data_IF_730028245001
#
_entry.id   IF_730028245001
#
_cell.length_a   1.000
_cell.length_b   1.000
_cell.length_c   1.000
_cell.angle_alpha   90.00
_cell.angle_beta   90.00
_cell.angle_gamma   90.00
#
_symmetry.space_group_name_H-M   'P 1'
#
loop_
_entity.id
_entity.type
_entity.pdbx_description
1 polymer ?
#
# COMPACT_ATOMS: atom_id res chain seq x y z
N UNK A 1 16.84 -5.33 4.44
CA UNK A 1 16.66 -6.90 3.82
C UNK A 1 17.64 -7.05 2.28
N UNK A 2 17.51 -5.84 1.53
CA UNK A 2 18.27 -5.99 -0.01
C UNK A 2 19.62 -5.96 0.69
N UNK A 3 20.32 -5.16 1.76
CA UNK A 3 21.57 -5.48 1.63
C UNK A 3 22.16 -6.63 2.81
N UNK A 4 21.02 -6.98 3.33
CA UNK A 4 21.48 -8.26 3.49
C UNK A 4 21.26 -10.08 2.95
N UNK A 5 20.87 -10.06 1.72
CA UNK A 5 20.22 -10.87 1.41
C UNK A 5 20.92 -10.95 -0.54
N UNK A 6 21.36 -9.69 -1.07
CA UNK A 6 21.54 -9.43 -2.13
C UNK A 6 23.18 -9.10 -2.31
N UNK A 7 23.82 -9.56 -3.18
CA UNK A 7 25.31 -9.67 -3.62
C UNK A 7 25.35 -8.25 -4.87
N UNK A 8 26.33 -7.88 -5.44
CA UNK A 8 26.26 -6.68 -6.67
C UNK A 8 26.89 -8.27 -8.12
N UNK A 9 26.74 -9.29 -7.71
CA UNK A 9 26.76 -10.12 -9.04
C UNK A 9 25.37 -10.52 -9.18
N UNK A 10 23.85 -10.66 -8.15
CA UNK A 10 23.26 -10.69 -8.73
C UNK A 10 22.47 -9.39 -9.75
N UNK A 11 21.24 -10.26 -10.27
CA UNK A 11 19.80 -9.69 -10.92
C UNK A 11 18.33 -9.81 -9.99
N UNK A 12 17.79 -9.07 -10.29
CA UNK A 12 16.16 -9.20 -9.80
C UNK A 12 14.89 -8.37 -10.11
N UNK A 13 14.14 -9.01 -10.45
CA UNK A 13 13.15 -8.43 -10.91
C UNK A 13 11.98 -7.21 -9.88
N UNK A 14 12.01 -6.43 -10.08
CA UNK A 14 10.76 -5.40 -9.48
C UNK A 14 9.69 -4.60 -9.55
N UNK A 15 8.58 -4.15 -8.84
CA UNK A 15 8.17 -3.41 -9.54
C UNK A 15 8.81 -2.10 -9.45
N UNK A 16 8.73 -1.51 -10.88
CA UNK A 16 9.52 -0.43 -10.82
C UNK A 16 8.17 0.96 -10.25
N UNK A 17 8.64 2.22 -10.11
CA UNK A 17 7.72 3.54 -9.80
C UNK A 17 7.12 3.61 -10.86
N UNK A 18 6.85 3.47 -12.15
CA UNK A 18 5.87 3.36 -12.91
C UNK A 18 5.13 2.62 -12.69
N UNK A 19 5.12 1.40 -12.24
CA UNK A 19 4.21 0.18 -11.64
C UNK A 19 3.62 0.31 -10.22
N UNK A 20 3.77 1.61 -9.79
CA UNK A 20 3.57 2.09 -8.59
C UNK A 20 4.55 1.37 -7.47
N UNK A 21 5.51 1.09 -7.52
CA UNK A 21 6.73 0.38 -6.80
C UNK A 21 7.18 2.07 -5.84
N UNK A 22 7.99 1.54 -4.82
CA UNK A 22 8.31 2.46 -4.03
C UNK A 22 10.06 3.36 -4.39
N UNK A 23 9.67 4.33 -4.88
CA UNK A 23 11.57 5.05 -5.83
C UNK A 23 12.33 5.01 -5.39
N UNK A 24 12.77 4.76 -4.05
CA UNK A 24 13.82 4.01 -2.95
C UNK A 24 14.58 2.88 -3.44
N UNK A 25 13.65 1.71 -4.13
CA UNK A 25 14.16 0.55 -4.35
C UNK A 25 15.09 0.69 -5.66
N UNK A 26 14.93 0.85 -6.77
CA UNK A 26 15.86 1.81 -7.72
C UNK A 26 17.23 2.17 -6.99
N UNK A 27 17.35 3.48 -6.53
CA UNK A 27 18.44 3.79 -5.50
C UNK A 27 19.18 2.70 -4.90
N UNK A 28 18.45 1.74 -4.63
CA UNK A 28 19.06 1.21 -2.89
C UNK A 28 19.90 0.02 -4.24
N UNK A 29 19.63 -0.49 -4.90
CA UNK A 29 20.02 -1.41 -5.88
C UNK A 29 20.48 -1.05 -6.80
N UNK A 30 21.00 0.56 -7.15
CA UNK A 30 22.05 0.52 -8.02
C UNK A 30 23.20 0.99 -6.94
N UNK A 31 23.19 1.34 -5.75
CA UNK A 31 23.83 1.89 -4.68
C UNK A 31 24.83 0.06 -3.94
N UNK A 32 23.99 -0.88 -4.26
CA UNK A 32 24.27 -1.87 -3.89
C UNK A 32 25.37 -2.92 -5.44
N UNK A 33 25.15 -2.17 -6.37
CA UNK A 33 25.52 -2.79 -7.56
C UNK A 33 25.13 -3.87 -8.21
N UNK A 34 23.55 -4.31 -7.81
CA UNK A 34 22.43 -5.39 -8.37
C UNK A 34 22.37 -5.05 -9.71
N UNK A 35 21.80 -5.60 -10.26
CA UNK A 35 21.21 -4.75 -11.55
C UNK A 35 19.30 -5.56 -11.54
N UNK A 36 18.45 -4.81 -12.08
CA UNK A 36 17.28 -5.04 -11.68
C UNK A 36 16.70 -4.66 -13.41
N UNK A 37 15.58 -5.15 -13.54
CA UNK A 37 14.48 -5.24 -14.35
C UNK A 37 13.17 -5.10 -14.01
N UNK A 38 12.23 -4.68 -14.61
CA UNK A 38 10.84 -4.32 -13.96
C UNK A 38 9.77 -5.61 -14.81
N UNK A 39 9.00 -6.12 -13.44
CA UNK A 39 8.22 -7.06 -14.06
C UNK A 39 7.29 -6.71 -14.71
N UNK A 40 6.84 -7.73 -15.74
CA UNK A 40 5.61 -8.04 -16.58
C UNK A 40 4.47 -7.27 -16.28
N UNK A 41 3.57 -6.33 -16.53
CA UNK A 41 2.47 -4.99 -16.02
C UNK A 41 2.28 -4.43 -17.01
N UNK A 42 0.17 -5.13 -16.84
CA UNK A 42 -0.83 -4.44 -17.70
C UNK A 42 -0.93 -3.23 -17.04
N UNK A 43 -1.07 -2.12 -17.59
CA UNK A 43 -1.43 -0.65 -17.02
C UNK A 43 -2.80 -0.35 -16.98
N UNK A 44 -3.53 -1.02 -18.07
CA UNK A 44 -5.07 -0.79 -18.58
C UNK A 44 -5.65 -1.50 -17.37
N UNK A 45 -5.53 -2.55 -16.81
CA UNK A 45 -6.01 -3.64 -15.58
C UNK A 45 -5.34 -3.13 -14.48
N UNK A 46 -4.31 -2.49 -14.53
CA UNK A 46 -3.78 -2.69 -12.93
C UNK A 46 -3.05 -3.93 -12.58
N UNK A 47 -2.73 -4.38 -12.98
CA UNK A 47 -2.22 -5.93 -12.99
C UNK A 47 -0.84 -6.60 -13.63
N UNK A 48 -0.39 -7.42 -12.70
CA UNK A 48 0.99 -8.08 -13.35
C UNK A 48 0.13 -8.92 -13.99
N UNK A 49 0.78 -9.51 -15.38
CA UNK A 49 1.21 -10.27 -16.24
C UNK A 49 1.99 -11.36 -15.77
N UNK A 50 1.13 -12.65 -15.26
CA UNK A 50 1.68 -13.33 -14.42
C UNK A 50 2.39 -14.47 -16.08
N UNK A 51 1.22 -14.72 -16.65
CA UNK A 51 2.47 -15.45 -18.10
C UNK A 51 3.97 -15.59 -18.17
N UNK A 52 3.63 -13.87 -18.33
CA UNK A 52 4.96 -13.64 -18.79
C UNK A 52 6.21 -13.36 -17.29
N UNK A 53 5.75 -12.89 -15.93
CA UNK A 53 6.21 -12.92 -15.29
C UNK A 53 7.02 -14.74 -14.73
N UNK A 54 6.19 -15.46 -14.86
CA UNK A 54 6.41 -17.20 -14.62
C UNK A 54 7.62 -17.15 -15.54
N UNK A 55 7.20 -16.94 -16.64
CA UNK A 55 8.41 -17.39 -17.68
C UNK A 55 9.66 -16.99 -17.54
N UNK A 56 9.84 -15.69 -16.89
CA UNK A 56 10.89 -14.68 -16.68
C UNK A 56 11.19 -15.27 -15.11
N UNK A 57 10.81 -16.13 -14.41
CA UNK A 57 11.22 -16.81 -12.90
C UNK A 57 11.76 -17.88 -13.26
N UNK A 58 11.60 -18.20 -14.47
CA UNK A 58 12.09 -19.64 -14.86
C UNK A 58 13.69 -19.30 -15.61
N UNK A 59 13.89 -18.33 -16.40
CA UNK A 59 15.41 -18.20 -16.58
C UNK A 59 16.95 -18.74 -16.69
N UNK A 60 16.01 -18.28 -15.08
CA UNK A 60 17.55 -18.81 -14.27
C UNK A 60 18.23 -17.40 -13.91
N UNK A 61 17.82 -16.26 -14.41
CA UNK A 61 18.58 -15.26 -14.56
C UNK A 61 18.58 -14.42 -13.31
N UNK A 62 17.60 -14.36 -12.61
CA UNK A 62 17.08 -13.49 -11.30
C UNK A 62 17.08 -14.07 -10.39
N UNK A 63 17.63 -13.88 -8.93
CA UNK A 63 17.60 -13.56 -7.93
C UNK A 63 16.66 -13.65 -6.71
N UNK A 64 15.91 -12.64 -6.88
CA UNK A 64 14.87 -12.44 -6.05
C UNK A 64 14.07 -11.96 -7.79
N UNK A 65 12.66 -11.32 -6.71
CA UNK A 65 11.22 -11.14 -7.06
C UNK A 65 11.01 -9.87 -5.91
N UNK A 66 11.21 -8.73 -6.42
CA UNK A 66 10.98 -7.82 -5.09
C UNK A 66 9.46 -6.88 -5.08
N UNK A 67 9.01 -7.01 -4.74
CA UNK A 67 7.77 -6.23 -4.92
C UNK A 67 7.74 -5.52 -3.89
N UNK A 68 7.66 -4.14 -4.02
CA UNK A 68 7.87 -2.84 -3.36
C UNK A 68 6.84 -1.71 -3.24
N UNK A 69 5.13 -2.26 -3.54
CA UNK A 69 4.89 -0.91 -4.06
C UNK A 69 4.27 -0.07 -3.10
N UNK A 70 4.59 1.21 -3.14
CA UNK A 70 3.44 2.66 -2.47
C UNK A 70 2.27 2.61 -2.90
N UNK A 71 2.10 2.45 -4.67
CA UNK A 71 0.70 3.19 -5.19
C UNK A 71 0.37 1.44 -5.77
N UNK A 72 -1.20 1.16 -4.81
CA UNK A 72 -1.47 0.07 -5.22
C UNK A 72 -2.77 -0.34 -4.81
N UNK A 73 -3.85 -0.73 -6.14
CA UNK A 73 -4.56 -1.25 -6.06
C UNK A 73 -5.35 -2.41 -6.07
N UNK A 74 -4.47 -3.11 -7.06
CA UNK A 74 -5.08 -4.57 -7.20
C UNK A 74 -3.62 -5.37 -6.67
N UNK A 75 -3.16 -5.63 -4.87
CA UNK A 75 -2.65 -6.43 -5.03
C UNK A 75 -1.55 -7.46 -5.51
N UNK A 76 -0.59 -7.79 -5.92
CA UNK A 76 0.20 -9.08 -6.10
C UNK A 76 -0.20 -10.40 -5.73
N UNK A 77 -0.97 -11.26 -6.32
CA UNK A 77 -1.53 -12.70 -5.95
C UNK A 77 -0.01 -13.81 -5.96
N UNK A 78 0.61 -13.74 -5.11
CA UNK A 78 1.57 -14.83 -4.71
C UNK A 78 1.03 -16.24 -5.05
N UNK A 79 0.12 -16.52 -5.34
CA UNK A 79 -0.71 -17.79 -5.30
C UNK A 79 -0.55 -18.24 -6.91
N UNK A 80 -0.27 -17.24 -7.72
CA UNK A 80 -0.50 -17.14 -9.12
C UNK A 80 1.18 -17.55 -9.57
N UNK A 81 2.42 -17.38 -8.30
CA UNK A 81 3.62 -17.24 -9.23
C UNK A 81 4.17 -18.36 -9.06
N UNK A 82 5.49 -19.11 -9.87
CA UNK A 82 5.67 -20.49 -9.98
C UNK A 82 7.52 -20.14 -9.78
N UNK A 83 7.84 -19.82 -8.87
CA UNK A 83 9.46 -20.07 -8.51
C UNK A 83 10.11 -21.12 -8.56
N UNK A 84 11.43 -20.97 -8.97
CA UNK A 84 12.27 -22.04 -9.12
C UNK A 84 12.91 -22.08 -7.29
N UNK A 85 13.08 -22.98 -6.94
CA UNK A 85 13.89 -23.14 -5.92
C UNK A 85 15.26 -22.29 -5.41
N UNK A 86 15.82 -22.21 -6.46
CA UNK A 86 16.95 -20.89 -6.50
C UNK A 86 16.40 -19.22 -6.61
N UNK A 87 15.33 -18.88 -6.19
CA UNK A 87 14.77 -17.67 -6.68
C UNK A 87 13.55 -17.20 -5.53
N UNK A 88 13.77 -16.08 -4.53
CA UNK A 88 13.08 -15.83 -3.46
C UNK A 88 12.03 -14.60 -4.61
N UNK A 89 11.48 -14.41 -3.18
CA UNK A 89 10.47 -13.08 -2.86
C UNK A 89 11.13 -12.21 -2.27
N UNK A 90 10.92 -11.02 -1.77
CA UNK A 90 10.90 -9.70 -1.16
C UNK A 90 9.99 -9.44 -0.89
N UNK A 91 8.77 -9.44 -0.66
CA UNK A 91 7.46 -9.02 -0.67
C UNK A 91 7.21 -7.77 0.97
N UNK A 92 7.51 -6.43 -0.05
CA UNK A 92 7.11 -5.45 1.32
C UNK A 92 5.36 -4.73 0.97
N UNK A 93 4.86 -5.17 2.17
CA UNK A 93 3.28 -5.33 2.37
C UNK A 93 3.02 -3.94 3.15
N UNK A 94 4.10 -2.64 3.09
CA UNK A 94 3.71 -1.79 4.05
C UNK A 94 2.43 -1.39 3.98
N UNK A 95 2.30 -1.01 2.71
CA UNK A 95 0.99 -0.69 1.90
C UNK A 95 -0.13 -1.74 2.57
N UNK A 96 -0.27 -3.32 2.55
CA UNK A 96 -1.02 -3.99 2.55
C UNK A 96 -1.00 -4.39 4.31
N UNK A 97 -0.31 -4.13 4.78
CA UNK A 97 0.13 -5.13 5.80
C UNK A 97 -1.38 -5.58 7.03
N UNK A 98 -1.54 -4.60 7.38
CA UNK A 98 -3.18 -4.39 8.29
C UNK A 98 -4.41 -5.16 7.14
N UNK A 99 -4.55 -4.95 6.19
CA UNK A 99 -5.11 -6.01 5.26
C UNK A 99 -4.88 -7.02 5.42
N UNK A 100 -3.14 -7.59 5.41
CA UNK A 100 -3.05 -9.01 5.50
C UNK A 100 -3.41 -9.77 6.75
N UNK A 101 -2.76 -9.01 7.91
CA UNK A 101 -3.31 -9.72 9.05
C UNK A 101 -4.54 -9.80 9.62
N UNK A 102 -6.02 -8.82 9.32
CA UNK A 102 -6.88 -8.79 8.97
C UNK A 102 -7.87 -10.33 8.18
N UNK A 103 -6.98 -11.02 7.23
CA UNK A 103 -7.22 -11.84 6.67
C UNK A 103 -7.90 -11.50 5.31
N UNK A 104 -8.38 -10.07 4.95
CA UNK A 104 -8.63 -9.38 3.82
C UNK A 104 -7.77 -9.56 2.63
N UNK A 105 -6.77 -9.44 2.66
CA UNK A 105 -6.25 -9.94 1.84
C UNK A 105 -4.85 -11.17 1.93
N UNK A 106 -4.84 -11.91 1.16
CA UNK A 106 -3.90 -13.51 1.06
C UNK A 106 -2.73 -12.85 1.90
N UNK A 107 -2.10 -14.28 2.86
CA UNK A 107 -1.14 -13.80 3.38
C UNK A 107 0.43 -14.88 2.77
N UNK A 108 0.88 -14.03 1.92
CA UNK A 108 2.11 -14.48 1.02
C UNK A 108 2.84 -15.00 1.85
N UNK A 109 3.27 -15.24 3.14
CA UNK A 109 3.65 -16.58 3.58
C UNK A 109 3.42 -18.26 3.43
N UNK A 110 2.01 -18.10 3.24
CA UNK A 110 0.85 -19.02 2.79
C UNK A 110 1.54 -19.99 1.83
N UNK A 111 1.98 -19.05 1.10
CA UNK A 111 1.88 -19.72 -0.48
C UNK A 111 3.40 -20.13 -0.98
N UNK A 112 4.36 -19.31 -0.95
CA UNK A 112 5.80 -19.43 -1.17
C UNK A 112 6.73 -19.64 0.26
N UNK A 113 7.85 -20.48 0.30
CA UNK A 113 8.55 -20.68 0.92
C UNK A 113 10.09 -20.09 1.15
N UNK A 114 10.63 -19.81 0.11
CA UNK A 114 11.27 -18.93 -0.26
C UNK A 114 10.67 -17.13 -0.16
N UNK A 115 10.06 -16.95 0.76
CA UNK A 115 9.86 -15.38 0.61
C UNK A 115 10.09 -14.62 1.99
N UNK A 116 10.49 -13.35 1.82
CA UNK A 116 10.53 -12.39 3.21
C UNK A 116 9.48 -11.64 2.72
N UNK A 117 8.53 -11.52 3.81
CA UNK A 117 7.59 -10.39 3.94
C UNK A 117 8.00 -9.37 4.94
N UNK A 118 8.30 -8.13 4.17
CA UNK A 118 8.35 -7.16 5.23
C UNK A 118 7.26 -5.98 5.32
N UNK A 119 7.43 -5.32 6.15
CA UNK A 119 6.42 -3.88 6.58
C UNK A 119 6.59 -3.38 7.32
N UNK A 120 6.28 -1.84 7.30
CA UNK A 120 5.91 -0.59 7.90
C UNK A 120 4.81 -0.81 8.55
N UNK A 121 4.57 -0.39 9.96
CA UNK A 121 3.46 -1.29 11.07
C UNK A 121 2.93 0.13 10.77
N UNK A 122 2.93 1.04 10.44
CA UNK A 122 1.82 2.75 10.47
C UNK A 122 1.39 3.39 9.48
N UNK A 123 0.41 2.01 8.49
CA UNK A 123 -0.25 2.71 7.55
C UNK A 123 -1.43 1.96 7.37
N UNK A 124 -2.07 0.92 6.98
CA UNK A 124 -3.45 -0.09 7.18
C UNK A 124 -2.86 -1.05 8.28
N UNK A 125 -2.24 -0.79 9.12
CA UNK A 125 -1.55 -1.76 10.06
C UNK A 125 -1.73 -0.33 10.79
N UNK A 126 -2.34 -0.20 12.44
CA UNK A 126 -2.88 1.41 13.09
C UNK A 126 -1.79 0.98 14.26
N UNK A 127 -0.32 0.91 13.88
CA UNK A 127 0.24 0.79 14.99
C UNK A 127 1.50 2.35 14.73
N UNK A 128 2.55 2.48 16.01
CA UNK A 128 3.75 3.14 15.76
C UNK A 128 4.30 2.88 14.72
N UNK A 129 5.22 3.91 14.32
CA UNK A 129 6.66 3.47 13.02
C UNK A 129 7.69 2.03 13.10
N UNK A 130 7.19 1.00 13.37
CA UNK A 130 8.17 0.05 13.33
C UNK A 130 8.55 -0.87 11.66
N UNK A 131 9.64 -1.27 12.00
CA UNK A 131 9.33 -2.12 10.69
C UNK A 131 9.56 -3.90 11.50
N UNK A 132 8.76 -4.79 10.59
CA UNK A 132 8.62 -6.15 10.73
C UNK A 132 9.11 -6.62 9.79
N UNK A 133 9.91 -7.97 10.03
CA UNK A 133 10.38 -8.71 8.98
C UNK A 133 9.90 -10.00 9.40
N UNK A 134 9.52 -11.08 8.52
CA UNK A 134 9.23 -12.10 8.45
C UNK A 134 9.06 -13.47 7.66
N UNK A 135 9.38 -14.32 8.12
CA UNK A 135 10.02 -15.34 6.74
C UNK A 135 9.81 -16.96 7.53
N UNK A 136 9.07 -17.76 6.60
CA UNK A 136 9.31 -19.34 7.19
C UNK A 136 10.26 -20.17 6.33
N UNK A 137 11.58 -19.37 5.82
CA UNK A 137 12.83 -19.76 5.12
C UNK A 137 14.01 -20.08 6.24
N UNK A 138 14.30 -20.69 6.77
CA UNK A 138 15.42 -21.26 7.77
C UNK A 138 16.43 -20.22 7.77
N UNK A 139 17.03 -20.26 5.90
CA UNK A 139 18.39 -19.91 4.93
C UNK A 139 17.81 -18.26 5.42
N UNK A 140 16.93 -17.97 4.93
CA UNK A 140 16.85 -16.32 4.80
C UNK A 140 16.61 -16.05 6.59
N UNK A 141 16.03 -16.31 7.00
CA UNK A 141 16.47 -16.21 9.21
C UNK A 141 17.56 -15.95 9.64
N UNK A 142 18.10 -16.98 9.21
CA UNK A 142 19.51 -17.12 9.77
C UNK A 142 20.50 -15.65 9.41
N UNK A 143 20.53 -15.93 7.89
CA UNK A 143 20.85 -14.20 7.29
C UNK A 143 20.52 -13.20 7.70
N UNK A 144 19.26 -13.39 7.78
CA UNK A 144 18.95 -11.64 8.43
C UNK A 144 19.40 -11.42 9.58
N UNK A 145 18.67 -12.25 10.88
CA UNK A 145 19.60 -12.40 11.88
C UNK A 145 21.29 -11.84 12.23
N UNK A 146 22.33 -12.45 10.94
CA UNK A 146 23.68 -12.51 11.46
C UNK A 146 23.78 -10.92 10.90
N UNK A 147 23.05 -10.85 9.76
CA UNK A 147 23.48 -9.29 9.28
C UNK A 147 22.35 -7.82 9.89
N UNK A 148 21.45 -8.12 9.72
CA UNK A 148 20.39 -6.93 10.61
C UNK A 148 21.43 -6.77 12.19
N UNK A 149 21.45 -7.74 13.13
CA UNK A 149 21.64 -7.05 14.25
C UNK A 149 23.35 -7.69 14.62
N UNK A 150 24.42 -6.74 14.94
CA UNK A 150 24.51 -5.75 15.41
C UNK A 150 24.49 -4.37 14.04
N UNK A 151 24.59 -5.22 12.90
CA UNK A 151 25.44 -4.38 11.41
C UNK A 151 24.39 -3.15 11.07
N UNK A 152 23.36 -2.97 11.20
CA UNK A 152 22.00 -2.33 10.62
C UNK A 152 21.47 -1.74 12.18
N UNK A 153 21.30 -2.53 12.60
CA UNK A 153 20.44 -2.07 14.18
C UNK A 153 21.26 -2.63 15.78
N UNK A 154 21.15 -1.72 16.40
CA UNK A 154 21.79 -2.15 17.61
C UNK A 154 20.93 -2.36 18.42
N UNK A 155 19.89 -1.43 18.59
CA UNK A 155 18.95 -1.11 20.00
C UNK A 155 17.73 -1.58 19.53
N UNK A 156 16.58 -1.67 20.26
CA UNK A 156 15.54 -2.02 20.18
C UNK A 156 14.97 -1.03 20.67
N UNK A 157 13.80 -0.37 20.91
CA UNK A 157 12.64 0.37 20.70
C UNK A 157 11.54 -0.32 21.67
N UNK A 158 11.76 -0.71 23.30
CA UNK A 158 10.88 -1.31 23.76
C UNK A 158 9.69 -0.67 23.75
N UNK A 159 9.38 0.63 23.91
CA UNK A 159 8.02 1.55 23.46
C UNK A 159 7.47 0.98 22.26
N UNK A 160 8.07 1.23 21.22
CA UNK A 160 7.34 0.90 19.96
C UNK A 160 6.99 -0.46 19.94
N UNK A 161 7.22 -1.58 20.72
CA UNK A 161 7.34 -2.50 20.51
C UNK A 161 5.94 -2.98 21.47
N UNK A 162 5.91 -2.73 22.67
CA UNK A 162 4.59 -2.24 23.58
C UNK A 162 3.62 -1.92 22.77
N UNK A 163 3.42 -0.70 22.15
CA UNK A 163 2.63 -0.17 21.83
C UNK A 163 2.14 -0.98 19.70
N UNK A 164 3.32 -1.43 19.23
CA UNK A 164 3.24 -2.75 18.14
C UNK A 164 1.94 -3.47 19.00
N UNK A 165 2.12 -4.15 20.00
CA UNK A 165 1.68 -5.09 20.94
C UNK A 165 0.60 -4.66 20.55
N UNK A 166 -0.11 -3.44 21.61
CA UNK A 166 -1.38 -2.77 21.30
C UNK A 166 -2.11 -3.24 20.00
N UNK A 167 -1.41 -2.45 19.36
CA UNK A 167 -2.18 -2.51 18.15
C UNK A 167 -2.17 -3.69 17.25
N UNK A 168 -1.51 -4.78 17.44
CA UNK A 168 -2.07 -6.51 17.53
C UNK A 168 -3.18 -7.00 18.08
N UNK A 169 -3.15 -6.34 19.19
CA UNK A 169 -4.35 -7.06 20.42
C UNK A 169 -5.54 -6.35 19.55
N UNK A 170 -5.19 -5.11 19.33
CA UNK A 170 -6.58 -4.46 18.19
C UNK A 170 -6.71 -5.06 16.67
N UNK A 171 -5.87 -5.49 16.02
CA UNK A 171 -6.08 -6.23 14.83
C UNK A 171 -6.65 -7.35 15.05
N UNK A 172 -6.33 -8.52 16.17
CA UNK A 172 -6.56 -9.95 15.98
C UNK A 172 -8.44 -9.42 16.47
N UNK A 173 -8.87 -8.29 17.28
CA UNK A 173 -10.04 -8.63 17.57
C UNK A 173 -11.36 -7.99 16.67
N UNK A 174 -10.82 -6.39 16.25
CA UNK A 174 -11.14 -5.90 15.35
C UNK A 174 -11.03 -5.02 14.04
N UNK A 175 -9.93 -6.56 13.68
CA UNK A 175 -9.03 -5.56 12.16
C UNK A 175 -9.46 -6.37 11.05
N UNK A 176 -10.52 -7.52 10.94
CA UNK A 176 -11.33 -7.77 9.96
C UNK A 176 -12.79 -6.78 9.60
N UNK A 177 -13.28 -6.46 10.77
CA UNK A 177 -14.44 -5.09 10.59
C UNK A 177 -13.84 -3.79 10.01
N UNK A 178 -12.61 -3.58 10.59
CA UNK A 178 -12.01 -2.18 9.94
C UNK A 178 -10.68 -2.25 8.81
N UNK A 179 -10.79 -3.46 8.98
CA UNK A 179 -10.17 -3.17 7.20
C UNK A 179 -11.06 -3.71 5.78
N UNK A 180 -11.60 -4.61 6.52
CA UNK A 180 -13.31 -4.75 5.71
C UNK A 180 -14.00 -3.37 5.43
N UNK A 181 -14.18 -2.70 6.53
CA UNK A 181 -14.48 -0.83 5.93
C UNK A 181 -13.20 -0.50 5.53
N UNK A 182 -12.03 -0.18 5.42
CA UNK A 182 -11.56 0.16 5.30
C UNK A 182 -11.95 -0.15 3.24
N UNK A 183 -11.29 -0.83 2.92
CA UNK A 183 -11.52 -1.23 1.40
C UNK A 183 -13.20 -0.94 0.82
N UNK A 184 -13.97 -1.09 2.01
CA UNK A 184 -15.60 -0.62 1.63
C UNK A 184 -15.58 0.79 1.27
N UNK A 185 -15.01 1.69 2.65
CA UNK A 185 -15.22 2.90 1.86
C UNK A 185 -14.18 3.63 0.54
N UNK A 186 -12.85 3.15 0.11
CA UNK A 186 -12.29 3.04 -0.88
C UNK A 186 -13.25 3.01 -2.08
N UNK A 187 -13.78 1.79 -1.89
CA UNK A 187 -14.72 1.58 -3.28
C UNK A 187 -16.02 2.36 -3.73
N UNK A 188 -16.82 2.81 -2.44
CA UNK A 188 -17.81 3.47 -2.35
C UNK A 188 -17.28 5.27 -2.76
N UNK A 189 -16.06 5.46 -1.81
CA UNK A 189 -15.69 7.20 -2.62
C UNK A 189 -15.17 7.24 -3.83
N UNK A 190 -14.92 5.68 -3.98
CA UNK A 190 -14.31 5.85 -5.91
C UNK A 190 -15.48 6.14 -6.88
N UNK A 191 -16.99 5.24 -6.41
CA UNK A 191 -17.83 5.01 -6.41
C UNK A 191 -18.58 6.67 -7.07
N UNK A 192 -18.70 7.05 -5.70
CA UNK A 192 -19.50 8.39 -5.55
C UNK A 192 -18.71 9.49 -6.30
N UNK A 193 -16.92 9.67 -6.65
CA UNK A 193 -16.34 10.16 -7.58
C UNK A 193 -16.70 10.02 -8.95
N UNK A 194 -17.06 8.77 -9.46
CA UNK A 194 -17.19 8.26 -10.64
C UNK A 194 -18.35 9.22 -11.13
N UNK A 195 -19.56 9.09 -10.04
CA UNK A 195 -21.30 9.86 -10.54
C UNK A 195 -20.82 11.22 -10.40
N UNK A 196 -19.72 11.75 -9.87
CA UNK A 196 -19.45 13.78 -10.15
C UNK A 196 -18.74 13.74 -11.26
N UNK A 197 -18.40 12.85 -12.33
CA UNK A 197 -17.35 13.09 -13.51
C UNK A 197 -16.24 12.92 -12.92
N UNK A 198 -15.54 12.79 -12.10
CA UNK A 198 -14.13 12.08 -11.77
C UNK A 198 -13.70 10.84 -12.68
N UNK A 199 -12.66 11.10 -13.39
CA UNK A 199 -11.77 9.53 -14.52
C UNK A 199 -11.19 8.80 -12.98
N UNK A 200 -11.85 7.89 -12.42
CA UNK A 200 -11.33 7.13 -11.47
C UNK A 200 -10.52 5.93 -12.08
N UNK A 201 -9.27 5.16 -11.88
CA UNK A 201 -8.80 3.83 -11.77
C UNK A 201 -9.95 3.06 -11.75
N UNK A 202 -9.85 1.58 -12.64
CA UNK A 202 -11.23 0.90 -12.43
C UNK A 202 -10.44 -0.34 -12.72
N UNK A 203 -10.47 -1.74 -12.22
CA UNK A 203 -10.10 -3.05 -12.42
C UNK A 203 -10.55 -3.84 -13.44
N UNK A 204 -10.12 -5.08 -14.02
CA UNK A 204 -11.46 -5.22 -14.98
C UNK A 204 -12.62 -6.13 -14.01
N UNK A 205 -12.11 -6.31 -12.77
CA UNK A 205 -13.56 -7.22 -11.96
C UNK A 205 -14.01 -6.05 -11.70
N UNK A 206 -14.43 -4.79 -12.39
CA UNK A 206 -15.41 -4.06 -12.10
C UNK A 206 -15.04 -3.55 -10.71
N UNK A 207 -14.16 -3.50 -10.06
CA UNK A 207 -14.28 -2.75 -8.73
C UNK A 207 -13.23 -1.81 -8.62
N UNK A 208 -12.80 -0.84 -7.99
CA UNK A 208 -11.78 0.42 -8.21
C UNK A 208 -10.71 -0.11 -7.64
N UNK A 209 -10.66 -0.60 -6.51
CA UNK A 209 -9.98 -1.57 -5.51
C UNK A 209 -9.73 -2.62 -4.46
N UNK A 210 -9.06 -3.49 -4.32
CA UNK A 210 -8.86 -4.49 -3.39
C UNK A 210 -7.82 -3.78 -1.78
N UNK A 211 -7.50 -2.54 -2.10
CA UNK A 211 -6.73 -1.95 -0.75
C UNK A 211 -7.78 -1.00 -0.37
N UNK A 212 -7.13 -0.24 0.90
CA UNK A 212 -7.24 1.15 0.96
C UNK A 212 -7.06 2.07 0.07
N UNK A 213 -6.29 2.20 -0.91
CA UNK A 213 -5.94 3.41 -2.08
C UNK A 213 -7.10 3.52 -2.90
N UNK A 214 -7.35 4.22 -3.60
CA UNK A 214 -7.94 4.77 -4.59
C UNK A 214 -7.33 5.55 -5.71
N UNK A 215 -7.11 5.51 -6.81
CA UNK A 215 -6.52 6.57 -8.43
C UNK A 215 -7.59 7.55 -8.78
N UNK A 216 -7.57 8.80 -8.73
CA UNK A 216 -7.83 9.77 -9.51
C UNK A 216 -6.95 10.01 -10.76
N UNK A 217 -7.35 9.70 -11.97
CA UNK A 217 -6.92 10.07 -13.36
C UNK A 217 -7.19 11.36 -13.75
N UNK A 218 -5.91 12.23 -13.80
CA UNK A 218 -5.96 14.09 -14.49
C UNK A 218 -5.07 14.11 -15.62
N UNK A 219 -5.62 15.18 -16.19
CA UNK A 219 -4.26 15.69 -16.87
C UNK A 219 -3.12 16.77 -16.02
N UNK A 220 -2.32 17.06 -16.29
CA UNK A 220 -0.32 17.44 -15.43
C UNK A 220 -1.53 19.03 -14.99
N UNK A 221 -2.38 19.80 -15.79
CA UNK A 221 -2.86 21.16 -15.32
C UNK A 221 -3.76 20.66 -13.92
N UNK A 222 -5.11 20.20 -14.77
CA UNK A 222 -5.86 19.04 -13.93
C UNK A 222 -5.56 19.22 -12.35
N UNK A 223 -4.66 18.22 -12.25
CA UNK A 223 -3.52 18.05 -11.40
C UNK A 223 -3.09 19.02 -10.59
N UNK A 224 -2.20 19.69 -11.16
CA UNK A 224 -1.46 20.81 -10.19
C UNK A 224 -2.55 22.06 -9.97
N UNK A 225 -3.62 22.24 -10.44
CA UNK A 225 -4.87 22.80 -10.24
C UNK A 225 -5.41 22.31 -8.69
N UNK A 226 -5.70 21.51 -9.20
CA UNK A 226 -6.53 20.58 -8.05
C UNK A 226 -6.20 20.37 -6.61
N UNK A 227 -4.93 19.90 -6.78
CA UNK A 227 -4.07 19.83 -5.48
C UNK A 227 -3.33 21.42 -5.00
N UNK A 228 -3.59 22.28 -5.65
CA UNK A 228 -3.52 23.41 -5.18
C UNK A 228 -4.42 24.28 -4.28
N UNK A 229 -5.52 24.42 -4.97
CA UNK A 229 -6.60 24.67 -4.54
C UNK A 229 -7.11 23.99 -3.54
N UNK A 230 -6.59 22.36 -3.12
CA UNK A 230 -6.93 21.78 -2.40
C UNK A 230 -6.03 21.88 -0.63
N UNK A 231 -4.94 22.53 -0.85
CA UNK A 231 -3.44 22.76 -0.37
C UNK A 231 -3.88 24.36 0.11
N UNK A 232 -4.70 24.88 -0.60
CA UNK A 232 -5.06 26.69 0.08
C UNK A 232 -6.62 26.41 1.01
N UNK A 233 -7.05 25.13 1.09
CA UNK A 233 -7.82 24.78 1.83
C UNK A 233 -7.11 24.03 3.43
N UNK A 234 -5.92 23.64 3.52
CA UNK A 234 -5.21 22.85 4.46
C UNK A 234 -6.19 21.42 4.00
N UNK A 235 -6.14 21.16 2.66
CA UNK A 235 -6.53 19.73 2.79
C UNK A 235 -5.43 19.32 1.92
N UNK A 236 -4.51 18.05 2.31
CA UNK A 236 -3.19 17.52 2.38
C UNK A 236 -3.74 16.10 1.28
N UNK A 237 -3.38 16.40 -0.09
CA UNK A 237 -3.58 15.10 -1.09
C UNK A 237 -1.90 14.65 -1.71
N UNK A 238 -2.27 13.64 -2.26
CA UNK A 238 -0.94 12.60 -2.61
C UNK A 238 -1.03 12.87 -3.96
N UNK A 239 -0.24 14.28 -4.50
CA UNK A 239 0.19 14.00 -5.99
C UNK A 239 0.96 13.32 -6.49
N UNK A 240 0.65 12.46 -7.88
CA UNK A 240 1.58 11.72 -8.61
C UNK A 240 1.45 12.10 -9.93
N UNK A 241 2.76 11.81 -10.96
CA UNK A 241 3.39 11.52 -11.87
C UNK A 241 4.11 10.24 -12.05
N UNK A 242 3.31 9.84 -12.90
CA UNK A 242 3.83 8.10 -12.91
C UNK A 242 2.62 7.69 -14.16
N UNK A 243 3.32 6.86 -14.63
CA UNK A 243 2.15 5.40 -15.93
C UNK A 243 1.21 5.08 -15.13
N UNK A 244 1.05 4.69 -14.08
CA UNK A 244 0.37 4.01 -13.30
C UNK A 244 -1.29 4.92 -13.08
N UNK A 245 -0.69 6.06 -13.01
CA UNK A 245 -2.05 7.48 -13.33
C UNK A 245 -2.04 8.13 -14.54
N UNK A 246 -2.02 7.13 -15.73
CA UNK A 246 -1.90 7.58 -16.99
C UNK A 246 -1.27 8.86 -17.47
N UNK A 247 0.17 9.05 -16.57
CA UNK A 247 0.92 10.42 -16.16
C UNK A 247 0.64 11.04 -14.82
N UNK A 248 -0.47 11.43 -14.39
CA UNK A 248 -0.58 12.67 -13.63
C UNK A 248 -2.19 11.79 -12.84
N UNK A 249 -2.43 11.76 -11.25
CA UNK A 249 -3.34 11.95 -10.66
C UNK A 249 -3.33 12.41 -9.43
N UNK A 250 -4.29 11.92 -8.97
CA UNK A 250 -4.38 12.20 -7.26
C UNK A 250 -3.97 10.33 -6.82
N UNK A 251 -3.69 9.80 -5.57
CA UNK A 251 -4.18 9.28 -5.26
C UNK A 251 -4.65 9.29 -3.76
N UNK A 252 -5.58 8.74 -3.07
CA UNK A 252 -6.38 8.99 -1.80
C UNK A 252 -6.46 7.63 -0.99
N UNK A 253 -5.83 7.70 -0.12
CA UNK A 253 -6.11 6.25 1.31
C UNK A 253 -6.92 6.57 2.22
N UNK A 254 -8.14 5.46 2.56
CA UNK A 254 -9.20 5.40 3.35
C UNK A 254 -8.96 4.73 4.57
N UNK A 255 -7.94 4.51 5.17
CA UNK A 255 -7.26 3.86 6.36
C UNK A 255 -7.72 4.65 7.56
N UNK A 256 -7.66 5.86 7.21
CA UNK A 256 -7.67 6.29 8.32
C UNK A 256 -9.36 7.17 8.63
N UNK A 257 -10.22 7.84 7.16
CA UNK A 257 -11.38 8.07 7.99
C UNK A 257 -11.95 6.45 7.94
N UNK A 258 -11.89 5.11 7.70
CA UNK A 258 -11.92 3.92 8.07
C UNK A 258 -11.69 3.71 9.79
N UNK A 259 -10.76 4.33 10.46
CA UNK A 259 -10.52 4.52 11.36
C UNK A 259 -11.42 5.14 12.55
N UNK A 260 -12.05 6.85 11.87
CA UNK A 260 -12.69 7.23 12.84
C UNK A 260 -14.67 6.65 12.84
N UNK A 261 -14.46 5.39 11.67
CA UNK A 261 -15.88 4.79 11.24
C UNK A 261 -16.21 5.91 10.47
N UNK A 262 -16.06 6.04 9.57
CA UNK A 262 -17.06 7.25 8.78
C UNK A 262 -18.54 6.15 8.07
N UNK A 263 -19.73 6.91 8.05
CA UNK A 263 -20.68 5.78 7.63
C UNK A 263 -20.88 6.60 6.10
N UNK A 264 -21.60 6.10 5.14
CA UNK A 264 -22.04 6.70 3.71
C UNK A 264 -22.04 8.26 3.43
N UNK A 265 -22.97 8.27 4.12
CA UNK A 265 -23.34 9.76 3.96
C UNK A 265 -22.00 10.57 4.16
N UNK A 266 -20.70 10.55 5.42
CA UNK A 266 -19.90 11.02 5.52
C UNK A 266 -18.68 10.93 4.54
N UNK A 267 -18.75 9.56 3.74
CA UNK A 267 -17.92 9.19 2.26
C UNK A 267 -18.83 10.07 1.19
N UNK A 268 -19.88 10.49 1.09
CA UNK A 268 -20.30 11.05 0.36
C UNK A 268 -19.91 12.68 0.11
N UNK A 269 -20.24 13.10 1.80
CA UNK A 269 -19.80 14.01 2.01
C UNK A 269 -17.98 14.75 1.49
N UNK A 270 -17.35 13.83 1.69
CA UNK A 270 -16.38 13.80 1.20
C UNK A 270 -15.43 13.47 -0.25
N UNK A 271 -16.92 12.56 -0.95
CA UNK A 271 -17.06 13.32 -2.46
C UNK A 271 -17.05 14.83 -2.90
N UNK A 272 -18.44 14.96 -2.31
CA UNK A 272 -18.97 16.20 -2.91
C UNK A 272 -17.74 17.57 -2.30
N UNK A 273 -16.98 17.47 -1.31
CA UNK A 273 -15.57 18.23 -1.01
C UNK A 273 -14.79 18.45 -1.79
N UNK A 274 -14.30 17.20 -2.38
CA UNK A 274 -13.58 16.79 -3.59
C UNK A 274 -14.00 17.54 -5.23
N UNK A 275 -15.26 17.09 -5.17
CA UNK A 275 -15.50 17.90 -6.29
C UNK A 275 -15.77 19.40 -6.17
N UNK A 276 -16.31 20.13 -4.92
CA UNK A 276 -16.08 21.46 -4.60
C UNK A 276 -14.83 22.23 -5.22
N UNK A 277 -13.83 21.27 -4.62
CA UNK A 277 -12.35 22.02 -4.71
C UNK A 277 -12.25 21.93 -6.60
N UNK A 278 -12.38 21.25 -7.08
CA UNK A 278 -12.36 20.46 -8.56
C UNK A 278 -13.09 21.96 -9.55
N UNK A 279 -13.99 22.70 -8.90
CA UNK A 279 -14.91 23.29 -9.27
C UNK A 279 -14.83 24.98 -8.90
N UNK A 280 -13.79 24.73 -7.57
CA UNK A 280 -13.33 26.25 -7.13
C UNK A 280 -14.74 26.83 -6.36
N UNK A 281 -15.88 25.90 -6.53
CA UNK A 281 -16.67 26.20 -5.28
C UNK A 281 -16.55 26.68 -3.76
N UNK A 282 -15.51 27.69 -3.51
CA UNK A 282 -15.38 28.11 -2.08
C UNK A 282 -16.16 27.97 -0.87
N UNK A 283 -17.46 28.03 -1.30
CA UNK A 283 -18.20 28.05 -0.07
C UNK A 283 -18.70 26.60 0.46
N UNK A 284 -18.67 25.85 -0.83
CA UNK A 284 -18.71 24.62 -0.64
C UNK A 284 -17.72 23.61 0.11
N UNK A 285 -17.12 24.12 -0.64
CA UNK A 285 -15.07 23.85 -0.15
C UNK A 285 -15.33 23.58 1.44
N UNK A 286 -15.64 25.00 1.80
CA UNK A 286 -15.62 25.32 3.85
C UNK A 286 -16.81 24.83 4.34
N UNK A 287 -18.08 24.59 3.34
CA UNK A 287 -18.87 23.56 4.77
C UNK A 287 -18.71 22.30 4.53
N UNK A 288 -18.34 21.50 3.78
CA UNK A 288 -18.33 20.26 3.70
C UNK A 288 -16.34 19.77 4.52
N UNK A 289 -15.51 21.09 4.41
CA UNK A 289 -14.21 20.82 5.16
C UNK A 289 -14.70 20.99 6.97
N UNK A 290 -15.48 21.93 6.87
CA UNK A 290 -15.72 22.04 8.30
C UNK A 290 -16.55 20.93 9.11
N UNK A 291 -17.39 20.16 8.29
CA UNK A 291 -18.15 19.66 8.65
C UNK A 291 -17.36 18.17 9.31
N UNK A 292 -16.14 17.89 8.15
CA UNK A 292 -15.83 16.71 8.07
C UNK A 292 -14.84 16.38 9.31
N UNK A 293 -13.81 17.66 9.14
CA UNK A 293 -12.97 17.70 10.32
C UNK A 293 -13.77 17.40 12.16
N UNK A 294 -14.67 17.31 12.07
CA UNK A 294 -15.16 17.38 13.35
C UNK A 294 -15.51 15.97 13.53
N UNK A 295 -15.58 15.44 12.28
CA UNK A 295 -15.94 13.59 12.63
C UNK A 295 -14.59 12.78 12.66
N UNK A 296 -13.97 13.20 14.04
CA UNK A 296 -12.62 12.72 14.37
C UNK A 296 -12.74 11.31 15.72
N UNK A 297 -13.58 11.09 15.59
CA UNK A 297 -13.67 10.14 17.41
C UNK A 297 -13.05 8.82 16.73
N UNK A 298 -11.92 8.22 17.06
CA UNK A 298 -11.37 6.73 16.78
C UNK A 298 -11.95 6.03 17.32
N UNK A 299 -12.62 5.02 16.43
CA UNK A 299 -13.58 3.47 16.65
C UNK A 299 -11.85 2.31 16.37
N UNK A 300 -12.30 1.08 16.64
CA UNK A 300 -11.64 -0.13 16.64
C UNK A 300 -10.23 0.30 17.10
N UNK A 301 -10.71 0.64 18.20
CA UNK A 301 -9.28 1.28 19.32
C UNK A 301 -9.33 -0.21 20.67
N UNK A 302 -8.13 -0.40 21.63
CA UNK A 302 -8.29 -1.35 22.40
C UNK A 302 -9.13 -0.89 23.07
N UNK A 303 -9.95 -0.04 23.66
CA UNK A 303 -11.63 0.52 24.77
C UNK A 303 -12.82 0.02 23.51
N UNK A 304 -12.54 -0.22 22.79
CA UNK A 304 -13.92 -1.39 22.10
C UNK A 304 -13.67 -2.82 22.05
N UNK A 305 -12.99 -2.96 22.63
CA UNK A 305 -12.78 -4.86 22.95
C UNK A 305 -13.69 -5.03 23.98
N UNK A 306 -14.35 -5.63 23.76
CA UNK A 306 -15.57 -6.05 25.03
C UNK A 306 -14.04 -7.62 25.82
N UNK A 307 -13.96 -7.00 27.00
CA UNK A 307 -12.95 -8.13 27.41
C UNK A 307 -14.55 -9.14 27.82
N UNK A 308 -14.50 -10.09 27.85
CA UNK A 308 -15.10 -11.37 27.75
C UNK A 308 -14.73 -11.99 29.21
#
# INVERSE_FOLDING_TARGET
CAMSLLKNTDSVLITTPDQGGHASIPIILEKLGVNYESIPYDYDNYQIDYKELNDLCKSGLYKFLIFCQSDIINPPDISKISLPDSMGIIYDGTQTLGLIAAGVLKNPLEYINNIVLIGGTHKTLPAPACGLIMTNCSNYQQQLQKNITPNYLRNTQPNHIAALLLALIEQENLGKSYQNLTVKIANQLAEELSELGFNIAKLKSNKYTYTHQLFILMNSLDTNDFYQTAENYNITLNKKHKRLFANDGIRIGTQEIARYNWNFSNVKMLAQLLYAIKNHNEKDILYYRNKLILLKTPAFTFEDISIK
#
